data_IF_361971518890
#
_entry.id   IF_361971518890
#
_cell.length_a   1.000
_cell.length_b   1.000
_cell.length_c   1.000
_cell.angle_alpha   90.00
_cell.angle_beta   90.00
_cell.angle_gamma   90.00
#
_symmetry.space_group_name_H-M   'P 1'
#
loop_
_entity.id
_entity.type
_entity.pdbx_description
1 polymer ?
#
# COMPACT_ATOMS: atom_id res chain seq x y z
N UNK A 1 20.46 11.14 -7.26
CA UNK A 1 20.06 11.95 -6.22
C UNK A 1 19.40 10.94 -5.12
N UNK A 2 19.68 10.85 -4.02
CA UNK A 2 19.39 10.12 -3.17
C UNK A 2 18.09 10.06 -2.64
N UNK A 3 16.91 9.14 -2.74
CA UNK A 3 16.06 9.18 -2.20
C UNK A 3 15.94 9.95 -0.56
N UNK A 4 14.64 10.16 0.10
CA UNK A 4 14.50 10.73 1.17
C UNK A 4 14.54 9.77 2.19
N UNK A 5 14.15 8.69 1.79
CA UNK A 5 14.62 7.49 2.83
C UNK A 5 16.07 7.44 2.80
N UNK A 6 17.02 7.38 1.94
CA UNK A 6 18.38 6.77 2.21
C UNK A 6 18.96 8.44 2.87
N UNK A 7 18.96 9.81 3.10
CA UNK A 7 18.98 10.63 3.62
C UNK A 7 18.37 10.36 4.80
N UNK A 8 17.18 9.78 5.36
CA UNK A 8 17.07 9.33 6.46
C UNK A 8 17.60 8.00 6.91
N UNK A 9 17.81 6.82 6.54
CA UNK A 9 19.03 5.77 6.77
C UNK A 9 19.93 6.17 7.14
N UNK A 10 20.60 6.99 6.80
CA UNK A 10 22.47 7.86 7.05
C UNK A 10 21.75 8.60 8.23
N UNK A 11 21.26 8.79 8.52
CA UNK A 11 21.05 9.49 10.10
C UNK A 11 21.37 8.46 10.98
N UNK A 12 22.06 8.74 12.19
CA UNK A 12 21.74 7.53 13.51
C UNK A 12 20.39 7.01 13.83
N UNK A 13 19.52 7.90 13.42
CA UNK A 13 17.79 6.74 13.98
C UNK A 13 17.90 6.50 12.69
N UNK A 14 17.91 6.92 11.92
CA UNK A 14 17.26 6.03 10.41
C UNK A 14 18.47 4.53 10.92
N UNK A 15 19.60 4.27 10.85
CA UNK A 15 20.09 3.10 11.00
C UNK A 15 19.68 2.35 12.32
N UNK A 16 19.57 3.28 13.49
CA UNK A 16 19.21 2.22 14.61
C UNK A 16 17.78 1.53 14.40
N UNK A 17 16.81 2.20 13.94
CA UNK A 17 15.72 1.85 13.40
C UNK A 17 15.35 0.62 12.48
N UNK A 18 16.55 0.50 11.36
CA UNK A 18 16.25 -0.62 10.45
C UNK A 18 17.23 -1.79 11.54
N UNK A 19 18.32 -1.23 12.00
CA UNK A 19 18.91 -2.58 13.25
C UNK A 19 17.57 -3.00 13.77
N UNK A 20 16.64 -2.25 14.33
CA UNK A 20 15.67 -2.74 14.97
C UNK A 20 14.52 -3.28 14.62
N UNK A 21 14.28 -3.04 13.40
CA UNK A 21 13.01 -3.59 12.83
C UNK A 21 13.20 -4.88 11.32
N UNK A 22 15.03 -4.69 11.04
CA UNK A 22 15.11 -5.72 9.81
C UNK A 22 15.79 -7.09 11.00
N UNK A 23 15.78 -6.90 12.03
CA UNK A 23 16.68 -8.12 12.77
C UNK A 23 15.56 -9.35 12.45
N UNK A 24 16.18 -10.43 12.75
CA UNK A 24 15.92 -11.78 12.67
C UNK A 24 14.42 -12.27 13.58
N UNK A 25 15.13 -12.05 14.81
CA UNK A 25 14.15 -11.78 16.01
C UNK A 25 12.76 -11.15 15.77
N UNK A 26 12.97 -10.23 14.98
CA UNK A 26 11.37 -9.52 14.53
C UNK A 26 10.60 -10.02 13.90
N UNK A 27 11.12 -10.75 12.90
CA UNK A 27 10.24 -11.39 11.75
C UNK A 27 9.24 -12.88 12.95
N UNK A 28 10.12 -13.25 13.79
CA UNK A 28 8.99 -14.28 14.75
C UNK A 28 8.12 -13.59 15.64
N UNK A 29 8.76 -12.11 15.83
CA UNK A 29 7.18 -11.53 16.79
C UNK A 29 6.22 -11.06 16.42
N UNK A 30 6.80 -10.55 14.70
CA UNK A 30 5.78 -9.98 14.46
C UNK A 30 4.57 -11.34 13.23
N UNK A 31 5.26 -12.20 13.21
CA UNK A 31 4.51 -13.41 12.47
C UNK A 31 3.38 -13.95 13.64
N UNK A 32 3.74 -14.08 15.22
CA UNK A 32 3.16 -14.82 15.94
C UNK A 32 2.16 -13.96 16.35
N UNK A 33 2.62 -12.36 16.26
CA UNK A 33 1.60 -11.50 16.76
C UNK A 33 0.10 -11.08 15.40
N UNK A 34 1.04 -11.55 13.98
CA UNK A 34 -0.21 -11.38 12.56
C UNK A 34 -0.91 -12.80 13.06
N UNK A 35 -0.33 -13.95 13.24
CA UNK A 35 -1.33 -15.08 13.79
C UNK A 35 -2.31 -14.64 14.74
N UNK A 36 -1.73 -13.89 15.97
CA UNK A 36 -3.31 -13.77 16.95
C UNK A 36 -3.76 -12.44 16.70
N UNK A 37 -4.07 -12.22 15.28
CA UNK A 37 -4.94 -11.23 14.83
C UNK A 37 -4.35 -9.59 15.03
N UNK A 38 -3.01 -9.63 15.21
CA UNK A 38 -2.02 -8.06 16.22
C UNK A 38 -1.95 -7.70 15.01
N UNK A 39 -2.25 -6.13 14.67
CA UNK A 39 -1.49 -5.57 13.76
C UNK A 39 0.19 -5.82 13.87
N UNK A 40 1.11 -6.09 13.09
CA UNK A 40 2.32 -6.41 13.11
C UNK A 40 3.50 -5.06 13.11
N UNK A 41 2.39 -4.19 12.91
CA UNK A 41 3.23 -2.03 12.44
C UNK A 41 2.67 -1.94 13.88
N UNK A 42 1.55 -2.21 14.62
CA UNK A 42 1.27 -1.50 15.86
C UNK A 42 2.80 -2.61 17.11
N UNK A 43 2.98 -3.43 16.65
CA UNK A 43 3.79 -4.19 17.69
C UNK A 43 4.77 -3.72 18.06
N UNK A 44 5.62 -2.72 17.10
CA UNK A 44 6.51 -2.10 17.61
C UNK A 44 6.53 -0.50 17.27
N UNK A 45 5.27 -0.38 17.80
CA UNK A 45 4.98 1.26 17.75
C UNK A 45 5.61 1.95 18.83
N UNK A 46 5.07 1.02 20.17
CA UNK A 46 5.28 2.17 21.83
C UNK A 46 7.17 1.52 21.87
N UNK A 47 6.97 0.86 21.65
CA UNK A 47 8.81 0.15 21.80
C UNK A 47 9.82 1.61 20.50
N UNK A 48 9.24 1.89 19.74
CA UNK A 48 9.65 2.82 19.13
C UNK A 48 9.50 4.22 19.31
N UNK A 49 8.39 4.57 19.87
CA UNK A 49 8.20 5.63 20.31
C UNK A 49 8.94 5.95 21.80
N UNK A 50 9.21 4.91 22.61
CA UNK A 50 9.95 5.34 23.54
C UNK A 50 11.49 5.03 23.37
N UNK A 51 11.91 4.67 22.66
CA UNK A 51 13.26 4.96 21.91
C UNK A 51 13.58 6.04 21.41
N UNK A 52 12.85 6.61 20.21
CA UNK A 52 12.92 7.30 20.06
C UNK A 52 11.91 8.40 19.27
N UNK A 53 11.33 9.06 20.54
CA UNK A 53 10.30 10.34 20.69
C UNK A 53 10.43 10.79 19.17
N UNK A 54 11.84 11.68 19.18
CA UNK A 54 11.88 12.86 18.21
C UNK A 54 11.21 11.91 16.80
N UNK A 55 10.90 10.64 16.51
CA UNK A 55 10.11 10.08 15.29
C UNK A 55 8.44 10.41 15.16
N UNK A 56 7.84 10.48 16.33
CA UNK A 56 6.42 10.91 16.02
C UNK A 56 5.80 12.07 15.14
N UNK A 57 6.68 12.85 15.15
CA UNK A 57 6.66 14.10 14.13
C UNK A 57 7.15 14.06 12.78
N UNK A 58 7.66 13.30 12.34
CA UNK A 58 8.36 12.84 11.36
C UNK A 58 7.57 11.79 10.03
N UNK A 59 6.87 12.07 9.63
CA UNK A 59 6.17 10.92 8.22
C UNK A 59 7.06 10.20 7.94
N UNK A 60 8.45 10.73 7.19
CA UNK A 60 9.16 10.30 6.77
C UNK A 60 9.65 9.04 7.16
N UNK A 61 10.01 8.74 8.69
CA UNK A 61 10.69 8.32 9.77
C UNK A 61 9.36 6.79 9.95
N UNK A 62 8.24 7.42 9.81
CA UNK A 62 7.26 6.65 10.25
C UNK A 62 6.83 5.47 8.68
N UNK A 63 6.69 6.08 7.78
CA UNK A 63 6.80 5.50 6.43
C UNK A 63 7.85 4.77 6.19
N UNK A 64 9.28 4.88 6.37
CA UNK A 64 10.38 4.30 6.31
C UNK A 64 10.11 2.65 7.43
N UNK A 65 9.46 3.22 8.49
CA UNK A 65 9.32 1.76 9.76
C UNK A 65 8.15 0.75 9.03
N UNK A 66 6.98 1.63 8.84
CA UNK A 66 5.87 0.53 7.96
C UNK A 66 6.32 -0.12 6.86
N UNK A 67 7.52 0.54 6.08
CA UNK A 67 7.79 0.16 4.74
C UNK A 67 8.90 -1.05 5.02
N UNK A 68 9.64 -1.21 6.16
CA UNK A 68 10.38 -1.78 6.38
C UNK A 68 9.77 -3.38 7.34
N UNK A 69 8.69 -3.17 8.12
CA UNK A 69 7.75 -4.34 8.59
C UNK A 69 7.36 -5.25 7.87
N UNK A 70 7.03 -4.39 6.49
CA UNK A 70 6.07 -5.21 5.14
C UNK A 70 7.40 -5.83 4.66
N UNK A 71 8.38 -5.21 4.06
CA UNK A 71 9.60 -5.75 4.26
C UNK A 71 9.78 -7.20 4.89
N UNK A 72 10.06 -7.22 5.87
CA UNK A 72 10.48 -8.43 6.55
C UNK A 72 9.14 -9.41 6.58
N UNK A 73 7.97 -9.21 6.86
CA UNK A 73 6.87 -9.92 6.62
C UNK A 73 6.96 -10.40 4.79
N UNK A 74 7.13 -9.95 4.25
CA UNK A 74 7.15 -10.20 2.77
C UNK A 74 8.05 -11.12 2.19
N UNK A 75 9.53 -10.60 2.79
CA UNK A 75 10.78 -11.91 2.60
C UNK A 75 11.16 -13.33 3.35
N UNK A 76 9.52 -13.35 4.58
CA UNK A 76 9.46 -14.70 5.27
C UNK A 76 8.20 -15.32 4.12
N UNK A 77 7.74 -15.02 3.29
CA UNK A 77 6.44 -15.14 2.76
C UNK A 77 4.88 -15.51 3.06
N UNK A 78 5.02 -14.15 3.67
CA UNK A 78 3.84 -13.51 4.04
C UNK A 78 3.31 -12.16 3.20
N UNK A 79 2.07 -12.33 2.96
CA UNK A 79 1.35 -11.78 2.21
C UNK A 79 -0.03 -10.58 3.40
N UNK A 80 -0.40 -9.29 3.57
CA UNK A 80 -0.87 -8.23 3.79
C UNK A 80 -2.24 -9.03 3.89
N UNK A 81 -3.15 -9.45 4.74
CA UNK A 81 -4.59 -9.61 4.66
C UNK A 81 -5.65 -8.84 4.99
N UNK A 82 -5.31 -8.53 5.94
CA UNK A 82 -6.22 -6.73 6.56
C UNK A 82 -5.42 -5.70 7.11
N UNK A 83 -5.47 -4.68 6.35
CA UNK A 83 -5.57 -3.41 6.97
C UNK A 83 -6.30 -3.16 7.80
N UNK A 84 -5.57 -2.21 9.39
CA UNK A 84 -6.74 -2.06 9.81
C UNK A 84 -6.24 -0.21 10.12
N UNK A 85 -7.22 0.83 10.15
CA UNK A 85 -7.26 2.00 10.41
C UNK A 85 -6.08 2.44 11.89
N UNK A 86 -6.30 3.61 12.61
CA UNK A 86 -5.62 3.96 13.42
C UNK A 86 -5.31 3.05 14.51
N UNK A 87 -4.01 2.09 14.68
CA UNK A 87 -3.93 1.16 15.62
C UNK A 87 -3.12 1.85 16.20
N UNK A 88 -3.02 2.46 17.83
CA UNK A 88 -1.73 2.38 18.55
C UNK A 88 -1.24 3.52 18.55
N UNK A 89 -0.96 4.16 19.02
CA UNK A 89 -0.17 5.69 18.94
C UNK A 89 0.25 6.58 17.80
N UNK A 90 1.00 7.77 18.08
CA UNK A 90 1.33 8.10 16.96
C UNK A 90 2.14 8.00 15.23
N UNK A 91 3.11 6.93 15.84
CA UNK A 91 3.88 6.90 15.12
C UNK A 91 3.33 5.23 13.86
N UNK A 92 2.45 5.07 13.62
CA UNK A 92 1.98 4.47 12.81
C UNK A 92 0.43 4.72 12.88
N UNK A 93 0.14 5.26 11.45
CA UNK A 93 -1.39 5.70 11.06
C UNK A 93 -2.41 4.40 10.71
N UNK A 94 -1.29 3.31 10.37
CA UNK A 94 -1.89 1.88 10.05
C UNK A 94 -1.15 0.78 10.68
N UNK A 95 -2.03 0.02 11.31
CA UNK A 95 -2.16 -1.24 11.59
C UNK A 95 -2.19 -2.78 10.21
N UNK A 96 -1.62 -3.27 10.17
CA UNK A 96 -1.79 -4.58 9.60
C UNK A 96 -1.46 -5.80 9.66
N UNK A 97 -2.30 -6.94 9.03
CA UNK A 97 -1.77 -8.26 9.61
C UNK A 97 -1.82 -8.93 8.68
N UNK A 98 -0.54 -9.73 8.48
CA UNK A 98 0.14 -10.81 7.63
C UNK A 98 -0.07 -12.42 7.99
N UNK A 99 -0.54 -13.05 7.14
CA UNK A 99 -0.17 -14.29 6.87
C UNK A 99 0.39 -14.90 6.30
N UNK A 100 0.80 -16.36 6.54
CA UNK A 100 1.73 -16.71 5.47
C UNK A 100 0.83 -16.96 4.32
N UNK A 101 1.61 -17.49 2.82
CA UNK A 101 0.99 -16.97 1.70
C UNK A 101 0.74 -19.05 1.32
N UNK A 102 -0.84 -18.85 1.68
CA UNK A 102 -0.58 -20.31 1.21
C UNK A 102 -0.13 -21.30 -0.30
N UNK A 103 -0.11 -20.63 -1.07
CA UNK A 103 0.55 -20.68 -2.57
C UNK A 103 0.51 -19.51 -2.95
N UNK A 104 1.73 -18.88 -3.65
CA UNK A 104 2.18 -17.89 -4.51
C UNK A 104 1.13 -17.94 -5.87
N UNK A 105 0.22 -16.95 -5.98
CA UNK A 105 -0.01 -16.67 -7.00
C UNK A 105 0.49 -16.75 -8.63
N UNK A 106 0.46 -17.90 -9.37
CA UNK A 106 1.15 -17.67 -11.10
C UNK A 106 1.17 -15.85 -10.96
N UNK A 107 1.91 -15.18 -11.86
CA UNK A 107 2.42 -13.61 -12.57
C UNK A 107 0.76 -13.81 -13.18
N UNK A 108 0.41 -14.13 -14.19
CA UNK A 108 -0.90 -14.38 -14.64
C UNK A 108 -2.12 -13.96 -14.09
N UNK A 109 -2.48 -14.94 -13.23
CA UNK A 109 -3.17 -14.58 -11.69
C UNK A 109 -3.33 -13.59 -11.15
N UNK A 110 -1.87 -13.00 -11.01
CA UNK A 110 -2.18 -11.35 -10.60
C UNK A 110 -2.60 -10.62 -11.43
N UNK A 111 -2.13 -10.21 -12.51
CA UNK A 111 -2.61 -9.61 -13.80
C UNK A 111 -4.04 -9.93 -14.29
N UNK A 112 -4.58 -11.03 -13.81
CA UNK A 112 -6.40 -11.36 -13.92
C UNK A 112 -7.23 -10.49 -12.70
N UNK A 113 -6.69 -10.76 -11.17
CA UNK A 113 -6.93 -9.94 -10.40
C UNK A 113 -6.79 -8.57 -10.53
N UNK A 114 -5.91 -8.26 -10.83
CA UNK A 114 -5.73 -6.81 -10.92
C UNK A 114 -6.57 -5.74 -11.59
N UNK A 115 -6.47 -6.71 -13.29
CA UNK A 115 -8.10 -6.54 -14.12
C UNK A 115 -9.43 -6.44 -13.71
N UNK A 116 -9.73 -7.03 -12.40
CA UNK A 116 -11.16 -7.00 -11.52
C UNK A 116 -11.16 -6.07 -11.04
N UNK A 117 -9.99 -5.05 -10.65
CA UNK A 117 -10.03 -4.15 -9.83
C UNK A 117 -11.36 -3.07 -10.23
N UNK A 118 -11.05 -2.58 -11.64
CA UNK A 118 -12.51 -1.75 -11.94
C UNK A 118 -13.45 -1.90 -11.31
N UNK A 119 -13.98 -3.28 -11.75
CA UNK A 119 -15.77 -4.13 -11.88
C UNK A 119 -15.35 -3.74 -9.95
N UNK A 120 -14.91 -3.82 -9.18
CA UNK A 120 -15.08 -4.33 -8.02
C UNK A 120 -15.17 -2.67 -7.34
N UNK A 121 -13.76 -1.87 -7.98
CA UNK A 121 -14.49 -0.18 -7.30
C UNK A 121 -16.16 0.41 -7.88
N UNK A 122 -16.85 -0.27 -8.97
CA UNK A 122 -17.80 -0.36 -9.61
C UNK A 122 -18.64 -0.47 -8.61
N UNK A 123 -18.72 -1.59 -7.99
CA UNK A 123 -19.76 -1.98 -7.05
C UNK A 123 -19.49 -1.33 -5.80
N UNK A 124 -18.50 -1.12 -5.04
CA UNK A 124 -18.10 -0.19 -4.33
C UNK A 124 -18.80 1.40 -4.48
N UNK A 125 -18.81 1.54 -5.76
CA UNK A 125 -19.60 3.28 -6.23
C UNK A 125 -20.75 3.00 -6.11
N UNK A 126 -21.34 1.99 -6.02
CA UNK A 126 -22.64 1.76 -6.89
C UNK A 126 -23.34 1.69 -5.06
N UNK A 127 -22.86 1.31 -3.95
CA UNK A 127 -23.23 0.72 -2.59
C UNK A 127 -23.28 1.98 -1.60
N UNK A 128 -22.63 3.01 -1.96
CA UNK A 128 -22.42 4.83 -1.43
C UNK A 128 -23.26 5.46 -2.01
N UNK A 129 -24.77 6.04 -1.44
CA UNK A 129 -25.23 7.33 -1.60
C UNK A 129 -24.30 8.45 -2.42
N UNK A 130 -24.74 9.39 -3.42
CA UNK A 130 -24.04 10.28 -3.79
C UNK A 130 -23.71 11.24 -2.65
N UNK A 131 -24.03 11.52 -1.44
CA UNK A 131 -24.08 12.62 -0.32
C UNK A 131 -23.08 11.73 0.55
N UNK A 132 -22.86 10.75 0.48
CA UNK A 132 -21.76 10.27 1.26
C UNK A 132 -20.45 10.18 0.59
N UNK A 133 -20.41 10.26 -0.66
CA UNK A 133 -19.15 9.96 -1.79
C UNK A 133 -17.44 11.10 -0.91
N UNK A 134 -17.94 12.35 0.00
CA UNK A 134 -17.02 13.00 0.50
C UNK A 134 -16.83 12.66 1.71
N UNK A 135 -17.42 11.94 2.43
CA UNK A 135 -18.04 11.97 3.84
C UNK A 135 -16.76 10.95 4.33
N UNK A 136 -15.91 11.55 5.35
CA UNK A 136 -15.11 11.26 5.95
C UNK A 136 -15.31 10.51 7.37
N UNK A 137 -16.16 9.34 8.10
CA UNK A 137 -16.86 9.48 9.49
C UNK A 137 -16.29 10.16 10.59
N UNK A 138 -14.45 9.68 10.44
CA UNK A 138 -14.10 10.61 12.01
C UNK A 138 -13.11 11.40 11.46
N UNK A 139 -13.34 12.19 10.85
CA UNK A 139 -12.94 13.39 9.94
C UNK A 139 -11.16 12.73 9.37
N UNK A 140 -10.80 12.06 9.98
CA UNK A 140 -9.46 11.00 9.31
C UNK A 140 -9.98 9.85 7.81
N UNK A 141 -8.31 9.32 7.62
CA UNK A 141 -8.76 8.25 6.55
C UNK A 141 -8.76 8.94 4.59
N UNK A 142 -9.50 8.24 4.01
CA UNK A 142 -9.81 9.03 2.51
C UNK A 142 -11.79 8.52 3.02
N UNK A 143 -11.97 9.35 2.31
CA UNK A 143 -13.73 9.13 1.58
C UNK A 143 -13.52 8.31 0.33
N UNK A 144 -15.03 7.91 -0.36
CA UNK A 144 -14.77 7.35 -1.27
C UNK A 144 -14.49 7.51 -2.11
N UNK A 145 -14.85 9.37 -2.54
CA UNK A 145 -13.68 10.13 -3.56
C UNK A 145 -12.22 10.30 -4.07
N UNK A 146 -11.73 10.00 -2.62
CA UNK A 146 -10.44 10.40 -1.96
C UNK A 146 -9.39 8.79 -2.80
N UNK A 147 -10.27 7.32 -2.32
CA UNK A 147 -10.30 5.99 -2.50
C UNK A 147 -9.92 5.80 -4.02
N UNK A 148 -10.73 6.31 -4.86
CA UNK A 148 -10.78 6.11 -6.19
C UNK A 148 -9.75 7.28 -6.93
N UNK A 149 -9.72 8.37 -6.59
CA UNK A 149 -9.09 9.22 -6.92
C UNK A 149 -7.05 8.63 -6.56
N UNK A 150 -7.15 7.95 -5.75
CA UNK A 150 -5.94 7.88 -4.81
C UNK A 150 -5.74 6.64 -5.93
N UNK A 151 -6.87 5.41 -6.17
CA UNK A 151 -6.37 4.33 -6.89
C UNK A 151 -5.82 4.83 -8.45
N UNK A 152 -6.45 5.69 -8.88
CA UNK A 152 -6.11 6.11 -10.34
C UNK A 152 -4.85 6.62 -10.42
N UNK A 153 -4.84 7.60 -9.56
CA UNK A 153 -2.90 7.78 -9.54
C UNK A 153 -2.13 7.19 -9.15
N UNK A 154 -2.01 6.19 -8.49
CA UNK A 154 -1.13 5.16 -8.31
C UNK A 154 -1.24 4.06 -9.34
N UNK A 155 -2.32 4.35 -9.71
CA UNK A 155 -1.91 3.29 -11.23
C UNK A 155 -0.43 3.98 -12.41
N UNK A 156 -0.72 5.22 -12.29
CA UNK A 156 0.15 5.97 -13.01
C UNK A 156 1.25 5.81 -12.39
N UNK A 157 1.53 6.36 -11.21
CA UNK A 157 3.02 5.76 -10.63
C UNK A 157 3.89 4.57 -10.66
N UNK A 158 2.75 3.69 -10.82
CA UNK A 158 2.98 1.87 -10.86
C UNK A 158 3.85 2.06 -12.13
N UNK A 159 2.84 2.41 -13.64
CA UNK A 159 3.28 2.17 -14.67
C UNK A 159 4.37 2.70 -14.70
N UNK A 160 4.84 3.94 -14.21
CA UNK A 160 5.89 4.43 -14.39
C UNK A 160 7.36 3.83 -14.16
N UNK A 161 6.68 3.01 -12.43
CA UNK A 161 7.71 2.41 -12.16
C UNK A 161 8.24 1.05 -12.60
N UNK A 162 7.34 0.71 -12.83
CA UNK A 162 7.51 -0.82 -13.95
C UNK A 162 8.21 -0.25 -15.27
N UNK A 163 7.71 0.71 -15.82
CA UNK A 163 8.92 0.89 -17.48
C UNK A 163 10.11 1.62 -16.69
N UNK A 164 10.14 1.98 -15.73
CA UNK A 164 11.79 2.31 -14.98
C UNK A 164 12.80 1.18 -14.97
N UNK A 165 11.90 -0.26 -14.39
CA UNK A 165 12.26 -1.13 -14.06
C UNK A 165 12.76 -1.58 -15.65
N UNK A 166 12.04 -1.70 -16.28
CA UNK A 166 12.25 -2.42 -17.72
C UNK A 166 13.42 -1.76 -18.71
N UNK A 167 13.02 -0.29 -18.71
CA UNK A 167 14.14 1.03 -19.44
C UNK A 167 15.38 0.71 -19.13
N UNK A 168 15.80 1.02 -17.23
CA UNK A 168 16.77 1.50 -16.69
C UNK A 168 17.15 0.61 -15.87
N UNK A 169 18.85 0.43 -15.68
CA UNK A 169 19.16 -0.70 -14.93
C UNK A 169 19.39 -0.55 -13.52
N UNK A 170 18.72 -0.55 -12.65
CA UNK A 170 18.33 -0.56 -11.27
C UNK A 170 18.19 0.80 -10.83
N UNK A 171 17.05 1.23 -11.50
CA UNK A 171 15.95 2.62 -11.04
C UNK A 171 15.62 2.82 -9.31
N UNK A 172 15.36 3.74 -8.74
CA UNK A 172 15.40 4.50 -7.66
C UNK A 172 13.78 3.98 -8.35
N UNK A 173 13.31 4.02 -7.52
CA UNK A 173 11.59 3.73 -7.23
C UNK A 173 11.11 4.62 -6.20
N UNK A 174 10.70 5.52 -5.93
CA UNK A 174 10.14 6.73 -4.94
C UNK A 174 8.86 6.20 -4.60
N UNK A 175 8.71 5.80 -2.60
CA UNK A 175 7.31 6.00 -2.62
C UNK A 175 6.75 7.59 -2.73
N UNK A 176 5.42 7.32 -2.47
CA UNK A 176 4.37 8.27 -2.74
C UNK A 176 3.61 8.40 -1.39
N UNK A 177 3.95 9.82 -0.45
CA UNK A 177 2.77 9.69 0.08
C UNK A 177 0.95 10.27 -0.19
N UNK A 178 0.88 9.22 0.46
CA UNK A 178 -1.19 8.66 -0.57
C UNK A 178 -1.48 10.07 0.12
N UNK A 179 -1.11 10.96 1.37
CA UNK A 179 -2.29 11.76 2.21
C UNK A 179 -1.56 13.02 1.40
N UNK A 180 -0.79 13.48 1.36
CA UNK A 180 -0.27 14.43 0.67
C UNK A 180 -0.39 14.67 -0.64
N UNK A 181 -0.38 13.49 -1.53
CA UNK A 181 -0.79 13.75 -2.48
C UNK A 181 -2.32 13.77 -2.88
N UNK A 182 -3.13 13.48 -2.24
CA UNK A 182 -4.61 13.74 -1.80
C UNK A 182 -4.81 15.18 -1.89
N UNK A 183 -4.34 15.84 -0.86
CA UNK A 183 -4.22 17.04 -0.68
C UNK A 183 -3.79 18.31 -1.30
N UNK A 184 -2.83 18.00 -2.14
CA UNK A 184 -2.57 18.02 -3.28
C UNK A 184 -2.87 18.74 -4.78
N UNK A 185 -3.74 17.25 -4.49
CA UNK A 185 -4.43 17.31 -5.95
C UNK A 185 -6.08 17.48 -5.82
N UNK A 186 -6.51 17.81 -4.34
CA UNK A 186 -7.59 18.47 -4.14
C UNK A 186 -8.87 17.03 -4.34
N UNK A 187 -8.29 15.96 -3.93
CA UNK A 187 -8.90 14.59 -4.70
C UNK A 187 -10.49 14.90 -3.84
N UNK A 188 -11.29 15.83 -2.57
CA UNK A 188 -12.53 15.77 -2.27
C UNK A 188 -13.33 16.33 -3.26
N UNK A 189 -12.33 17.27 -4.14
CA UNK A 189 -13.25 18.53 -5.27
C UNK A 189 -13.56 17.73 -6.20
N UNK A 190 -12.99 16.36 -6.27
CA UNK A 190 -12.75 15.82 -7.86
C UNK A 190 -14.15 15.06 -8.42
N UNK A 191 -14.83 14.86 -9.43
CA UNK A 191 -15.95 14.36 -9.91
C UNK A 191 -15.16 12.72 -9.94
N UNK A 192 -15.68 12.08 -8.92
CA UNK A 192 -15.49 10.61 -9.00
C UNK A 192 -16.23 9.49 -9.81
N UNK A 193 -16.82 9.92 -11.08
CA UNK A 193 -16.93 9.36 -11.97
C UNK A 193 -16.28 9.38 -13.07
N UNK A 194 -15.57 10.54 -12.95
CA UNK A 194 -14.46 10.88 -14.33
C UNK A 194 -13.42 10.37 -13.59
N UNK A 195 -13.04 9.90 -12.22
CA UNK A 195 -11.59 9.63 -11.93
C UNK A 195 -12.43 7.74 -11.50
N UNK A 196 -12.90 7.49 -11.21
CA UNK A 196 -13.29 6.36 -12.04
C UNK A 196 -13.20 5.56 -13.10
N UNK A 197 -13.50 6.16 -14.31
CA UNK A 197 -13.60 5.99 -15.45
C UNK A 197 -12.11 5.98 -15.44
N UNK A 198 -11.37 7.07 -15.56
CA UNK A 198 -9.91 7.03 -15.57
C UNK A 198 -9.39 5.93 -15.05
N UNK A 199 -9.20 5.59 -13.69
CA UNK A 199 -8.81 4.07 -12.88
C UNK A 199 -9.36 3.33 -14.04
N UNK A 200 -10.29 2.72 -14.62
CA UNK A 200 -11.05 1.89 -15.28
C UNK A 200 -9.57 1.59 -16.85
N UNK A 201 -9.17 3.05 -17.36
CA UNK A 201 -9.09 2.91 -18.39
C UNK A 201 -7.66 3.02 -18.20
N UNK A 202 -7.15 3.05 -17.20
CA UNK A 202 -5.42 3.30 -16.84
C UNK A 202 -4.94 1.55 -16.21
N UNK A 203 -6.16 0.88 -15.60
CA UNK A 203 -5.84 -0.03 -15.46
C UNK A 203 -5.72 -1.37 -16.44
N UNK A 204 -6.94 -1.16 -17.52
CA UNK A 204 -6.76 -1.83 -18.66
C UNK A 204 -5.50 -1.65 -19.33
N UNK A 205 -5.09 -0.36 -19.75
CA UNK A 205 -3.76 -0.45 -20.17
C UNK A 205 -2.37 -1.24 -19.80
N UNK A 206 -2.66 -0.82 -18.05
CA UNK A 206 -1.49 -1.61 -17.66
C UNK A 206 -1.51 -2.98 -17.38
N UNK A 207 -2.98 -3.67 -17.28
CA UNK A 207 -2.84 -5.31 -17.38
C UNK A 207 -2.60 -5.56 -18.70
N UNK A 208 -2.80 -4.80 -19.82
CA UNK A 208 -2.15 -5.57 -21.27
C UNK A 208 -0.98 -5.02 -21.62
N UNK A 209 0.11 -4.18 -20.82
CA UNK A 209 0.92 -4.12 -20.91
C UNK A 209 1.63 -5.15 -20.01
N UNK A 210 1.47 -5.59 -19.08
CA UNK A 210 1.79 -6.38 -17.82
C UNK A 210 1.55 -8.04 -18.77
N UNK A 211 0.43 -8.37 -19.42
CA UNK A 211 0.17 -9.47 -19.86
C UNK A 211 1.13 -9.90 -21.31
N UNK A 212 1.86 -9.01 -21.52
CA UNK A 212 2.90 -9.14 -22.56
C UNK A 212 4.28 -9.06 -22.32
N UNK A 213 4.63 -9.42 -20.76
CA UNK A 213 5.79 -9.22 -20.15
C UNK A 213 6.24 -10.56 -19.94
N UNK A 214 7.59 -10.82 -20.70
CA UNK A 214 8.46 -12.09 -21.32
C UNK A 214 8.90 -12.29 -19.84
N UNK A 215 8.96 -13.70 -19.39
CA UNK A 215 8.67 -14.06 -18.09
C UNK A 215 10.33 -13.32 -17.42
N UNK A 216 11.25 -13.35 -18.31
CA UNK A 216 12.90 -13.08 -18.01
C UNK A 216 12.82 -11.53 -17.48
N UNK A 217 11.54 -10.79 -18.25
CA UNK A 217 11.64 -9.50 -17.49
C UNK A 217 11.40 -9.43 -15.95
N UNK A 218 10.12 -9.85 -15.64
CA UNK A 218 10.15 -10.17 -13.96
C UNK A 218 10.83 -10.02 -12.92
N UNK A 219 12.37 -10.98 -14.02
CA UNK A 219 13.40 -10.88 -12.82
C UNK A 219 14.34 -9.36 -12.38
N UNK A 220 13.75 -8.45 -13.45
CA UNK A 220 14.58 -7.36 -13.44
C UNK A 220 14.11 -6.60 -12.10
N UNK A 221 15.25 -5.61 -11.74
CA UNK A 221 14.61 -4.94 -10.44
C UNK A 221 14.76 -3.47 -10.50
N UNK A 222 14.02 -3.15 -9.36
CA UNK A 222 14.86 -1.24 -8.79
C UNK A 222 14.70 -1.11 -7.26
N UNK A 223 15.29 -0.30 -7.18
CA UNK A 223 15.41 0.01 -5.83
C UNK A 223 14.39 0.65 -4.80
N UNK A 224 13.39 0.07 -4.30
CA UNK A 224 12.47 1.16 -3.50
C UNK A 224 12.81 2.18 -2.91
N UNK A 225 12.86 3.20 -2.80
CA UNK A 225 13.42 4.40 -1.91
C UNK A 225 15.02 4.49 -1.74
N UNK A 226 15.75 3.69 -2.22
CA UNK A 226 16.78 3.63 -2.42
C UNK A 226 17.63 2.19 -1.57
N UNK A 227 16.74 1.42 -0.66
CA UNK A 227 16.86 0.35 0.51
C UNK A 227 16.18 -0.60 -0.05
N UNK A 228 15.82 -0.90 -0.54
CA UNK A 228 15.09 -2.37 -0.81
C UNK A 228 15.03 -2.41 -2.51
N UNK A 229 16.12 -3.65 -2.67
CA UNK A 229 15.75 -4.47 -4.20
C UNK A 229 14.54 -5.17 -4.36
N UNK A 230 13.92 -4.70 -4.98
CA UNK A 230 12.72 -5.11 -5.57
C UNK A 230 12.51 -5.76 -7.08
N UNK A 231 11.78 -6.64 -7.35
CA UNK A 231 11.60 -7.92 -8.61
C UNK A 231 10.60 -7.24 -9.36
N UNK A 232 10.53 -7.09 -10.81
CA UNK A 232 9.53 -6.16 -11.21
C UNK A 232 8.17 -7.20 -10.97
N UNK A 233 8.08 -8.50 -11.22
CA UNK A 233 6.97 -9.75 -10.33
C UNK A 233 6.96 -8.62 -8.42
N UNK A 234 7.69 -8.70 -7.55
CA UNK A 234 7.12 -8.09 -6.51
C UNK A 234 6.56 -7.04 -6.55
N UNK A 235 6.75 -5.91 -7.52
CA UNK A 235 6.45 -4.65 -8.18
C UNK A 235 4.88 -4.80 -8.36
N UNK A 236 4.53 -5.58 -8.87
CA UNK A 236 3.22 -5.68 -9.41
C UNK A 236 2.37 -6.74 -8.77
N UNK A 237 3.58 -7.48 -7.62
CA UNK A 237 2.32 -7.99 -6.23
C UNK A 237 1.66 -7.17 -5.08
N UNK A 238 3.05 -6.16 -5.30
CA UNK A 238 2.59 -5.01 -4.59
C UNK A 238 1.33 -4.02 -4.68
N UNK A 239 1.34 -3.88 -6.04
CA UNK A 239 0.19 -3.90 -6.46
C UNK A 239 -1.50 -4.14 -6.09
N UNK A 240 -0.97 -4.95 -6.54
CA UNK A 240 -2.00 -5.80 -5.69
C UNK A 240 -2.59 -5.91 -4.74
N UNK A 241 -1.41 -6.04 -3.48
CA UNK A 241 -1.70 -5.92 -1.97
C UNK A 241 -2.09 -4.26 -1.70
N UNK A 242 -1.93 -3.63 -2.70
CA UNK A 242 -1.87 -2.42 -2.55
C UNK A 242 -3.58 -2.24 -2.59
N UNK A 243 -4.33 -2.86 -3.77
CA UNK A 243 -6.08 -2.89 -3.40
C UNK A 243 -6.34 -3.71 -2.89
N UNK A 244 -6.03 -4.52 -2.49
CA UNK A 244 -6.71 -5.44 -1.38
C UNK A 244 -6.96 -4.41 0.39
N UNK A 245 -5.91 -3.63 0.13
CA UNK A 245 -5.61 -2.60 1.55
C UNK A 245 -6.88 -1.37 0.99
N UNK A 246 -6.78 -0.83 -0.32
CA UNK A 246 -8.04 -0.15 -0.09
C UNK A 246 -9.09 -0.98 0.11
N UNK A 247 -9.45 -2.35 -0.78
CA UNK A 247 -10.79 -2.75 -0.61
C UNK A 247 -11.37 -3.53 0.51
N UNK A 248 -10.32 -3.54 1.54
CA UNK A 248 -10.41 -3.58 3.13
C UNK A 248 -11.22 -2.30 4.38
N UNK A 249 -10.39 -0.94 3.29
CA UNK A 249 -10.78 0.18 3.89
C UNK A 249 -12.49 0.31 3.31
N UNK A 250 -12.49 0.32 1.88
CA UNK A 250 -13.77 0.82 1.45
C UNK A 250 -14.57 0.16 2.65
N UNK A 251 -14.78 -1.30 2.57
CA UNK A 251 -15.62 -2.27 3.38
C UNK A 251 -15.75 -1.70 5.07
N UNK A 252 -14.79 -1.24 5.62
CA UNK A 252 -14.56 -0.27 6.36
C UNK A 252 -15.47 0.79 6.62
N UNK A 253 -15.38 1.70 5.76
CA UNK A 253 -15.95 3.15 4.94
C UNK A 253 -17.28 2.50 5.29
N UNK A 254 -17.85 1.40 4.32
CA UNK A 254 -19.48 1.39 4.02
C UNK A 254 -19.91 1.35 5.38
N UNK A 255 -19.59 0.32 6.16
CA UNK A 255 -19.91 -0.32 7.52
C UNK A 255 -20.14 0.88 8.48
N UNK A 256 -19.17 1.72 8.56
CA UNK A 256 -19.56 3.22 8.98
C UNK A 256 -20.35 3.89 8.96
N UNK A 257 -20.18 4.11 7.48
CA UNK A 257 -21.80 5.03 6.65
C UNK A 257 -23.02 4.43 6.98
N UNK A 258 -23.08 2.89 6.77
CA UNK A 258 -24.27 2.06 7.54
C UNK A 258 -24.47 1.68 5.78
N UNK A 259 -23.36 1.87 4.80
CA UNK A 259 -23.80 1.52 3.23
C UNK A 259 -24.06 -0.29 3.28
N UNK A 260 -25.25 -0.83 3.50
CA UNK A 260 -25.24 -2.32 2.73
C UNK A 260 -24.40 -2.89 2.24
N UNK A 261 -23.94 -4.07 2.24
CA UNK A 261 -23.43 -4.95 0.85
C UNK A 261 -23.75 -5.21 -0.35
N UNK A 262 -24.10 -5.28 -1.02
CA UNK A 262 -24.86 -5.67 -2.81
C UNK A 262 -25.57 -6.73 -2.19
N UNK A 263 -27.06 -7.06 -2.32
CA UNK A 263 -27.78 -8.19 -2.25
C UNK A 263 -26.90 -9.03 -3.30
N UNK A 264 -26.53 -10.39 -2.73
CA UNK A 264 -25.90 -11.55 -3.57
C UNK A 264 -27.08 -11.93 -3.97
N UNK A 265 -27.57 -11.73 -4.97
CA UNK A 265 -28.75 -12.34 -5.78
C UNK A 265 -28.36 -13.85 -6.29
#
# INVERSE_FOLDING_TARGET
>A
MHSRFDRFRATPVGTQLEALIGSPTRYIEFAALSRAGVAAIAAIADEVAQKFPEIEADTTARQFCGAMVADVMRRHGHELVQARGRIGGPLFTYGAVFSPRPIALSFDKVVEALARMPDTLAEYVARFPAAQWTTRPDGTGFSLVEHVCHLRDLDVVFARRIDAVRTTALPILESVDGTALAERLNYLEQDLRDAQSAFARSRKRLCAALSKLPPDELARCGLRDGVRRMTLDELVRELLDHDRTHCLELDELASELGCAPAAVE
#
